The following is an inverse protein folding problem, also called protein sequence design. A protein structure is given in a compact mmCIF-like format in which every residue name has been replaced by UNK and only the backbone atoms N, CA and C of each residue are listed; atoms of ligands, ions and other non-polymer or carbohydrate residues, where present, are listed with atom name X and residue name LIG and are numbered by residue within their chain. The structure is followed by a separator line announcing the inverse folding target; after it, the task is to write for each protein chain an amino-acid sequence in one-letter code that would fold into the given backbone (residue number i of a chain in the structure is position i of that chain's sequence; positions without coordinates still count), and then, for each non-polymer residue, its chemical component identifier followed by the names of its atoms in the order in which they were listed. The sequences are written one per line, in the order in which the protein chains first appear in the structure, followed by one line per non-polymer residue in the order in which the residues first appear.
data_IF_114615819457
#
_entry.id   IF_114615819457
#
_cell.length_a   1.000
_cell.length_b   1.000
_cell.length_c   1.000
_cell.angle_alpha   90.00
_cell.angle_beta   90.00
_cell.angle_gamma   90.00
#
_symmetry.space_group_name_H-M   'P 1'
#
loop_
_entity.id
_entity.type
_entity.pdbx_description
1 polymer ?
#
# COMPACT_ATOMS: atom_id res chain seq x y z
N UNK A 1 0.74 -0.40 23.32
CA UNK A 1 1.13 -1.98 23.28
C UNK A 1 1.46 -2.61 21.92
N UNK A 2 2.56 -1.81 21.04
CA UNK A 2 2.70 -2.44 19.47
C UNK A 2 3.03 -3.49 19.73
N UNK A 3 3.20 -4.62 20.84
CA UNK A 3 3.41 -6.10 20.59
C UNK A 3 2.23 -6.94 20.46
N UNK A 4 1.62 -6.18 21.43
CA UNK A 4 0.07 -6.73 22.13
C UNK A 4 -1.23 -7.07 20.44
N UNK A 5 -0.52 -5.73 19.72
CA UNK A 5 -1.98 -5.24 19.21
C UNK A 5 -1.39 -5.01 17.85
N UNK A 6 -0.27 -5.28 17.13
CA UNK A 6 -0.09 -5.65 16.05
C UNK A 6 -0.71 -6.40 15.30
N UNK A 7 -0.53 -8.19 15.78
CA UNK A 7 -0.83 -9.45 14.64
C UNK A 7 -2.73 -9.08 14.77
N UNK A 8 -3.33 -8.69 16.00
CA UNK A 8 -5.43 -8.77 16.10
C UNK A 8 -5.11 -7.68 15.10
N UNK A 9 -4.46 -6.16 15.13
CA UNK A 9 -5.15 -5.06 13.71
C UNK A 9 -4.55 -5.59 12.56
N UNK A 10 -3.32 -6.38 12.15
CA UNK A 10 -3.10 -6.73 10.86
C UNK A 10 -4.29 -7.80 10.43
N UNK A 11 -4.66 -8.66 11.25
CA UNK A 11 -5.77 -9.27 10.68
C UNK A 11 -7.01 -8.83 10.61
N UNK A 12 -7.51 -7.95 11.27
CA UNK A 12 -8.61 -6.84 10.74
C UNK A 12 -8.27 -6.19 9.94
N UNK A 13 -6.86 -5.95 9.45
CA UNK A 13 -6.87 -4.76 8.25
C UNK A 13 -7.02 -6.11 7.16
N UNK A 14 -6.85 -7.41 7.29
CA UNK A 14 -6.11 -8.47 6.04
C UNK A 14 -7.89 -8.59 5.98
N UNK A 15 -8.66 -8.73 6.63
CA UNK A 15 -10.32 -9.49 6.64
C UNK A 15 -11.27 -7.97 5.96
N UNK A 16 -10.64 -6.84 6.25
CA UNK A 16 -11.56 -5.68 5.69
C UNK A 16 -11.48 -5.52 4.43
N UNK A 17 -9.84 -5.54 3.99
CA UNK A 17 -9.52 -5.36 2.59
C UNK A 17 -10.34 -6.53 1.80
N UNK A 18 -9.90 -8.02 2.04
CA UNK A 18 -10.43 -9.02 1.36
C UNK A 18 -11.88 -8.87 1.34
N UNK A 19 -12.51 -8.10 2.20
CA UNK A 19 -14.04 -8.02 1.89
C UNK A 19 -14.03 -6.74 1.26
N UNK A 20 -13.70 -5.98 0.74
CA UNK A 20 -13.92 -4.93 0.00
C UNK A 20 -13.61 -5.17 -1.06
N UNK A 21 -12.27 -6.13 -1.56
CA UNK A 21 -11.75 -6.36 -2.94
C UNK A 21 -13.05 -7.52 -3.18
N UNK A 22 -14.15 -7.95 -2.53
CA UNK A 22 -14.79 -9.47 -2.91
C UNK A 22 -15.83 -8.45 -3.72
N UNK A 23 -16.38 -7.40 -2.75
CA UNK A 23 -17.49 -6.57 -2.56
C UNK A 23 -17.08 -5.54 -4.03
N UNK A 24 -16.21 -5.49 -4.84
CA UNK A 24 -15.84 -4.33 -5.86
C UNK A 24 -16.01 -5.78 -7.01
N UNK A 25 -15.30 -6.95 -6.64
CA UNK A 25 -15.41 -8.23 -7.36
C UNK A 25 -16.82 -8.64 -7.81
N UNK A 26 -17.73 -8.43 -6.93
CA UNK A 26 -18.66 -9.02 -7.16
C UNK A 26 -20.03 -7.55 -7.21
N UNK A 27 -19.87 -6.88 -7.82
CA UNK A 27 -20.00 -5.93 -8.03
C UNK A 27 -19.91 -5.30 -9.73
N UNK A 28 -19.21 -6.21 -10.63
CA UNK A 28 -19.13 -6.30 -11.87
C UNK A 28 -18.49 -4.78 -12.20
N UNK A 29 -18.65 -3.83 -11.41
CA UNK A 29 -18.01 -2.58 -12.01
C UNK A 29 -15.94 -2.40 -11.53
N UNK A 30 -15.75 -1.16 -12.93
CA UNK A 30 -14.31 -1.15 -12.32
C UNK A 30 -14.47 -0.03 -11.37
N UNK A 31 -13.37 -0.08 -10.18
CA UNK A 31 -13.30 0.64 -8.74
C UNK A 31 -11.93 1.03 -8.73
N UNK A 32 -11.48 1.79 -8.33
CA UNK A 32 -10.17 2.34 -7.70
C UNK A 32 -10.13 2.40 -6.23
N UNK A 33 -9.12 1.29 -5.27
CA UNK A 33 -9.31 0.97 -4.25
C UNK A 33 -7.83 1.69 -3.88
N UNK A 34 -7.91 2.46 -2.55
CA UNK A 34 -6.99 3.12 -1.83
C UNK A 34 -6.10 1.82 -1.35
N UNK A 35 -4.71 1.57 -1.29
CA UNK A 35 -3.79 0.99 -1.34
C UNK A 35 -4.16 -1.01 -1.74
N UNK A 36 -3.15 -1.98 -1.67
CA UNK A 36 -3.61 -3.16 -2.00
C UNK A 36 -3.70 -3.88 -0.71
N UNK A 37 -4.30 -5.19 -1.43
CA UNK A 37 -4.26 -6.31 -0.26
C UNK A 37 -2.77 -6.76 -0.15
N UNK A 38 -2.06 -6.67 -1.01
CA UNK A 38 -0.49 -7.36 -1.03
C UNK A 38 0.61 -6.48 0.06
N UNK A 39 0.26 -5.02 -0.25
CA UNK A 39 0.77 -4.03 1.32
C UNK A 39 1.17 -4.25 2.15
N UNK A 40 0.03 -5.22 3.04
CA UNK A 40 -0.14 -5.14 4.32
C UNK A 40 0.52 -6.48 4.57
N UNK A 41 0.93 -7.55 3.81
CA UNK A 41 2.04 -8.76 3.76
C UNK A 41 2.79 -8.68 3.61
N UNK A 42 3.28 -7.39 2.65
CA UNK A 42 5.16 -7.48 1.95
C UNK A 42 5.44 -6.28 2.69
N UNK A 43 4.84 -5.59 2.86
CA UNK A 43 5.52 -4.05 3.76
C UNK A 43 5.20 -4.02 5.57
N UNK A 44 4.14 -3.97 5.53
CA UNK A 44 3.28 -4.06 7.26
C UNK A 44 3.60 -4.88 7.73
N UNK A 45 2.90 -6.14 7.74
CA UNK A 45 3.49 -7.51 8.59
C UNK A 45 5.46 -7.57 8.41
N UNK A 46 5.14 -7.67 7.77
CA UNK A 46 7.04 -7.87 7.37
C UNK A 46 7.60 -7.03 8.17
N UNK A 47 7.26 -5.81 8.42
CA UNK A 47 8.07 -4.51 8.95
C UNK A 47 7.68 -5.04 10.60
N UNK A 48 6.43 -4.91 11.20
CA UNK A 48 6.03 -5.57 12.66
C UNK A 48 6.82 -6.87 12.88
N UNK A 49 7.06 -8.08 11.91
CA UNK A 49 8.15 -8.76 12.46
C UNK A 49 9.62 -8.29 12.51
N UNK A 50 10.06 -7.64 11.73
CA UNK A 50 11.63 -7.62 11.63
C UNK A 50 11.84 -6.32 13.10
N UNK A 51 10.76 -5.34 13.42
CA UNK A 51 10.90 -4.62 14.19
C UNK A 51 10.53 -5.48 16.00
N UNK A 52 10.41 -6.43 15.77
CA UNK A 52 10.21 -7.43 16.69
C UNK A 52 9.07 -7.18 17.46
N UNK A 53 7.92 -6.72 17.17
CA UNK A 53 6.40 -6.20 16.93
C UNK A 53 5.63 -7.43 16.90
N UNK A 54 5.99 -8.41 15.88
CA UNK A 54 5.21 -9.41 15.92
C UNK A 54 5.88 -10.55 16.08
N UNK A 55 5.54 -11.29 16.64
CA UNK A 55 6.33 -12.96 16.51
C UNK A 55 6.43 -13.69 15.64
N UNK A 56 7.57 -14.27 15.26
CA UNK A 56 7.49 -15.88 14.25
C UNK A 56 6.80 -16.24 14.02
N UNK A 57 5.79 -17.11 15.21
CA UNK A 57 4.09 -17.59 15.07
C UNK A 57 3.01 -16.79 14.08
N UNK A 58 3.22 -15.93 14.69
CA UNK A 58 2.08 -14.79 14.34
C UNK A 58 2.19 -14.02 12.70
N UNK A 59 3.25 -14.22 12.84
CA UNK A 59 3.54 -13.21 11.49
C UNK A 59 3.50 -14.85 10.41
N UNK A 60 3.84 -15.99 10.37
CA UNK A 60 3.53 -17.05 9.77
C UNK A 60 1.92 -17.35 9.63
N UNK A 61 1.45 -17.24 10.72
CA UNK A 61 0.14 -17.62 10.87
C UNK A 61 -0.72 -16.55 9.57
N UNK A 62 -0.34 -15.04 9.68
CA UNK A 62 -0.37 -14.18 9.00
C UNK A 62 -0.03 -14.14 7.74
N UNK A 63 0.60 -14.62 7.06
CA UNK A 63 1.09 -14.96 6.16
C UNK A 63 0.36 -16.33 4.89
N UNK A 64 0.27 -16.87 5.86
CA UNK A 64 -0.58 -18.13 5.57
C UNK A 64 -1.83 -17.59 5.32
N UNK A 65 -2.28 -16.97 5.99
CA UNK A 65 -4.33 -16.38 6.07
C UNK A 65 -4.20 -15.81 4.73
N UNK A 66 -3.00 -14.75 4.05
CA UNK A 66 -3.17 -13.97 3.19
C UNK A 66 -2.70 -14.84 2.02
N UNK A 67 -2.24 -15.89 1.84
CA UNK A 67 -1.43 -16.81 0.57
C UNK A 67 -2.82 -17.35 0.80
N UNK A 68 -3.79 -18.00 1.53
CA UNK A 68 -4.64 -18.92 1.24
C UNK A 68 -5.95 -17.86 0.66
N UNK A 69 -6.45 -17.09 1.05
CA UNK A 69 -7.38 -15.66 0.76
C UNK A 69 -7.57 -15.42 -0.34
N UNK A 70 -5.96 -14.71 -1.21
CA UNK A 70 -5.37 -14.50 -2.01
C UNK A 70 -5.89 -14.27 -3.47
N UNK A 71 -5.52 -16.47 -3.76
CA UNK A 71 -6.28 -16.93 -5.07
C UNK A 71 -7.80 -16.39 -5.22
N UNK A 72 -8.58 -16.17 -4.13
CA UNK A 72 -10.11 -16.03 -4.63
C UNK A 72 -10.75 -14.61 -5.16
N UNK A 73 -9.32 -13.87 -4.76
CA UNK A 73 -9.68 -12.13 -5.29
C UNK A 73 -9.13 -11.75 -7.19
N UNK A 74 -9.94 -11.13 -7.65
CA UNK A 74 -9.00 -10.85 -9.20
C UNK A 74 -7.33 -9.88 -8.53
N UNK A 75 -6.65 -10.38 -9.44
CA UNK A 75 -5.97 -9.54 -9.22
C UNK A 75 -6.31 -8.06 -10.15
N UNK A 76 -5.66 -7.35 -9.25
CA UNK A 76 -5.83 -5.70 -9.94
C UNK A 76 -4.88 -5.58 -11.29
N UNK A 77 -5.78 -4.78 -12.49
CA UNK A 77 -5.25 -4.43 -13.66
C UNK A 77 -4.35 -3.90 -13.94
N UNK A 78 -4.01 -2.76 -12.60
CA UNK A 78 -3.17 -1.75 -12.54
C UNK A 78 -2.90 -1.66 -11.04
N UNK A 79 -1.31 -1.55 -10.57
CA UNK A 79 -1.31 -0.64 -9.09
C UNK A 79 -0.53 0.90 -9.79
N UNK A 80 -1.15 1.97 -9.26
CA UNK A 80 -0.55 2.99 -9.22
C UNK A 80 0.57 3.18 -7.94
N UNK A 81 1.65 3.46 -8.34
CA UNK A 81 2.76 3.41 -7.48
C UNK A 81 3.02 5.05 -7.06
N UNK A 82 2.79 5.61 -6.17
CA UNK A 82 3.14 7.03 -5.84
C UNK A 82 4.38 7.48 -4.84
N UNK A 83 5.59 7.46 -5.62
CA UNK A 83 7.24 7.32 -4.89
C UNK A 83 7.40 9.02 -5.22
N UNK A 84 7.58 9.22 -3.51
CA UNK A 84 7.90 10.78 -2.91
C UNK A 84 9.97 10.30 -2.18
N UNK A 85 10.52 11.28 -2.39
CA UNK A 85 11.18 11.49 -1.61
C UNK A 85 11.21 11.75 0.24
N UNK A 86 11.92 11.39 0.41
CA UNK A 86 11.71 11.27 2.57
C UNK A 86 11.54 12.78 2.72
N UNK A 87 12.26 13.58 2.40
CA UNK A 87 12.16 15.37 1.75
C UNK A 87 10.71 15.83 1.87
N UNK A 88 10.09 15.11 0.51
CA UNK A 88 8.66 15.10 0.19
C UNK A 88 7.58 14.51 1.26
N UNK A 89 7.71 13.33 1.90
CA UNK A 89 6.63 12.83 2.52
C UNK A 89 6.94 13.58 4.28
N UNK A 90 8.01 13.67 4.67
CA UNK A 90 8.20 15.05 5.81
C UNK A 90 7.54 15.67 5.44
N UNK A 91 7.79 16.47 4.62
CA UNK A 91 7.52 17.85 4.17
C UNK A 91 5.76 18.44 4.73
N UNK A 92 5.04 16.82 3.85
CA UNK A 92 3.86 16.55 3.73
C UNK A 92 3.35 16.17 4.86
N UNK A 93 3.73 15.75 5.47
CA UNK A 93 3.64 14.83 7.12
C UNK A 93 2.98 16.19 7.51
N UNK A 94 4.66 17.00 8.32
CA UNK A 94 4.38 18.21 8.98
C UNK A 94 3.13 19.16 8.37
N UNK A 95 2.90 18.97 7.48
CA UNK A 95 2.09 20.46 6.66
C UNK A 95 0.52 20.20 6.91
N UNK A 96 0.04 18.43 7.50
CA UNK A 96 -0.81 17.77 7.68
C UNK A 96 -1.12 18.30 8.84
N UNK A 97 -0.33 18.28 9.90
CA UNK A 97 -0.75 18.66 11.08
C UNK A 97 -1.27 17.74 12.04
N UNK A 98 -1.28 16.32 11.87
CA UNK A 98 -1.99 15.66 12.40
C UNK A 98 -0.95 15.13 13.61
N UNK A 99 -1.76 15.67 14.91
CA UNK A 99 -0.62 15.50 16.04
C UNK A 99 -0.25 13.90 15.75
N UNK A 100 -0.84 12.83 16.08
CA UNK A 100 -0.48 11.45 15.88
C UNK A 100 1.22 10.85 14.82
N UNK A 101 0.55 11.64 13.86
CA UNK A 101 2.23 11.76 12.71
C UNK A 101 3.14 12.25 13.33
N UNK A 102 3.05 13.20 14.42
CA UNK A 102 4.49 13.43 14.60
C UNK A 102 5.34 13.20 15.20
N UNK A 103 4.79 11.93 15.83
CA UNK A 103 5.51 11.39 16.49
C UNK A 103 6.33 9.54 15.59
N UNK A 104 5.69 9.59 14.06
CA UNK A 104 6.77 9.18 13.16
C UNK A 104 8.27 9.30 12.91
N UNK A 105 8.81 8.34 13.49
CA UNK A 105 10.40 8.11 13.07
C UNK A 105 10.92 8.39 11.98
N UNK A 106 11.62 9.52 11.50
CA UNK A 106 12.26 9.69 10.29
C UNK A 106 12.89 8.33 9.78
N UNK A 107 13.84 7.27 10.58
CA UNK A 107 14.01 6.46 10.32
C UNK A 107 12.89 5.34 9.55
N UNK A 108 11.48 5.28 10.32
CA UNK A 108 10.59 4.16 10.18
C UNK A 108 9.80 4.99 8.47
N UNK A 109 9.88 5.88 7.83
CA UNK A 109 9.85 6.78 7.09
C UNK A 109 10.66 6.34 5.65
N UNK A 110 12.22 6.12 6.25
CA UNK A 110 13.02 5.67 5.06
C UNK A 110 13.21 4.56 4.98
N UNK A 111 12.59 3.46 5.53
CA UNK A 111 12.32 1.82 6.07
C UNK A 111 11.64 1.73 5.12
N UNK A 112 10.01 2.46 5.26
CA UNK A 112 8.97 2.12 4.55
C UNK A 112 9.35 2.73 2.88
N UNK A 113 10.15 3.59 2.97
CA UNK A 113 10.40 3.97 1.16
C UNK A 113 11.29 2.75 0.59
N UNK A 114 12.17 2.12 1.28
CA UNK A 114 12.81 0.76 0.62
C UNK A 114 12.10 0.02 0.93
N UNK A 115 11.52 -0.39 1.54
CA UNK A 115 10.57 -1.45 1.26
C UNK A 115 9.25 -1.37 0.21
N UNK A 116 9.26 -0.69 0.15
CA UNK A 116 8.01 0.10 -1.41
C UNK A 116 8.69 -0.30 -2.44
N UNK A 117 9.92 0.22 -2.37
CA UNK A 117 11.13 0.30 -3.40
C UNK A 117 11.40 -1.47 -3.75
N UNK A 118 11.61 -1.78 -2.74
CA UNK A 118 12.10 -3.36 -2.93
C UNK A 118 10.33 -4.34 -3.27
N UNK A 119 9.21 -4.11 -2.41
CA UNK A 119 8.21 -4.78 -3.52
C UNK A 119 7.83 -4.18 -4.86
N UNK A 120 7.86 -3.15 -5.21
CA UNK A 120 7.23 -2.78 -6.43
C UNK A 120 8.28 -3.63 -7.64
N UNK A 121 9.60 -3.35 -6.78
CA UNK A 121 11.13 -4.17 -8.30
C UNK A 121 10.38 -5.60 -8.03
N UNK A 122 10.07 -6.28 -7.57
CA UNK A 122 9.56 -7.88 -7.41
C UNK A 122 8.07 -7.74 -8.18
N UNK A 123 6.96 -6.79 -7.45
CA UNK A 123 5.79 -6.77 -8.01
C UNK A 123 5.18 -6.76 -9.52
N UNK A 124 6.07 -5.86 -10.25
CA UNK A 124 6.38 -6.00 -11.43
C UNK A 124 6.36 -7.26 -12.67
N UNK A 125 6.94 -8.20 -12.00
CA UNK A 125 7.28 -9.78 -12.66
C UNK A 125 4.93 -9.61 -13.04
N UNK A 126 4.29 -9.53 -12.04
CA UNK A 126 3.05 -9.92 -11.76
C UNK A 126 1.74 -9.15 -12.01
N UNK A 127 2.85 -7.65 -12.16
CA UNK A 127 1.39 -6.82 -12.31
C UNK A 127 2.18 -5.85 -13.05
N UNK A 128 0.94 -4.72 -13.64
CA UNK A 128 1.43 -3.73 -14.27
C UNK A 128 1.58 -2.26 -13.09
N UNK A 129 2.75 -1.73 -13.53
CA UNK A 129 2.71 -1.15 -12.34
C UNK A 129 3.20 0.59 -12.64
N UNK A 130 1.86 1.54 -12.67
CA UNK A 130 2.42 2.83 -13.36
C UNK A 130 2.89 3.39 -11.90
N UNK A 131 4.11 3.87 -12.20
CA UNK A 131 4.92 4.74 -11.28
C UNK A 131 4.70 6.45 -11.59
N UNK A 132 4.38 6.40 -10.47
CA UNK A 132 4.53 8.61 -10.56
C UNK A 132 5.13 8.85 -9.25
N UNK A 133 6.19 9.80 -9.81
CA UNK A 133 6.92 11.00 -9.02
C UNK A 133 6.58 12.01 -8.66
N UNK A 134 5.83 11.39 -7.07
CA UNK A 134 5.63 12.47 -6.64
C UNK A 134 5.72 13.73 -5.60
N UNK A 135 7.37 13.97 -6.15
CA UNK A 135 7.91 14.70 -5.93
C UNK A 135 7.29 15.97 -6.96
N UNK A 136 7.32 15.87 -7.73
CA UNK A 136 7.25 16.72 -9.62
C UNK A 136 5.80 17.01 -9.69
N UNK A 137 5.03 15.96 -9.42
CA UNK A 137 3.64 16.12 -9.39
C UNK A 137 2.58 16.72 -8.33
N UNK A 138 1.64 17.97 -9.04
CA UNK A 138 1.09 18.67 -8.20
C UNK A 138 -0.37 18.68 -8.73
N UNK A 139 -0.93 17.36 -8.72
CA UNK A 139 -2.95 16.98 -8.92
C UNK A 139 -3.43 17.67 -8.26
N UNK A 140 -2.85 18.46 -7.43
CA UNK A 140 -3.81 19.11 -6.49
C UNK A 140 -3.83 20.78 -7.10
N UNK A 141 -2.96 21.33 -8.05
CA UNK A 141 -3.36 22.16 -8.70
C UNK A 141 -2.95 22.32 -10.24
N UNK A 142 -3.00 21.16 -10.96
CA UNK A 142 -2.72 21.17 -12.48
C UNK A 142 -3.46 19.96 -13.18
N UNK A 143 -4.66 20.56 -13.84
CA UNK A 143 -5.13 19.20 -14.43
C UNK A 143 -4.96 18.91 -15.87
N UNK A 144 -3.44 19.22 -15.86
CA UNK A 144 -2.59 18.36 -17.10
C UNK A 144 -1.98 16.96 -17.02
N UNK A 145 -1.60 17.23 -15.59
CA UNK A 145 -0.63 16.36 -15.31
C UNK A 145 -2.25 14.92 -14.81
N UNK A 146 -3.40 15.47 -14.59
CA UNK A 146 -4.78 14.70 -13.77
C UNK A 146 -4.86 13.50 -15.39
N UNK A 147 -4.74 14.42 -16.49
CA UNK A 147 -5.21 14.56 -17.45
C UNK A 147 -4.69 12.96 -17.96
N UNK A 148 -3.38 13.59 -18.08
CA UNK A 148 -2.22 12.30 -18.54
C UNK A 148 -2.38 11.06 -17.88
N UNK A 149 -2.42 11.32 -16.54
CA UNK A 149 -2.68 10.38 -15.64
C UNK A 149 -3.60 9.41 -16.02
N UNK A 150 -5.20 9.55 -16.35
CA UNK A 150 -6.33 9.29 -16.64
C UNK A 150 -6.14 8.78 -17.87
N UNK A 151 -5.31 9.24 -19.25
CA UNK A 151 -5.47 8.79 -20.23
C UNK A 151 -4.04 7.28 -20.44
N UNK A 152 -3.48 7.44 -19.59
CA UNK A 152 -2.40 6.27 -19.49
C UNK A 152 -3.20 4.61 -18.17
N UNK A 153 -4.22 5.41 -17.71
CA UNK A 153 -5.34 4.14 -16.88
C UNK A 153 -6.10 3.55 -17.93
N UNK A 154 -6.88 4.79 -19.24
CA UNK A 154 -7.92 4.34 -20.10
C UNK A 154 -6.92 3.15 -20.54
N UNK A 155 -5.91 3.27 -20.93
CA UNK A 155 -4.99 2.09 -21.80
C UNK A 155 -5.01 0.85 -21.63
N UNK A 156 -5.11 0.87 -20.08
CA UNK A 156 -5.09 -0.72 -19.75
C UNK A 156 -6.06 -0.91 -18.87
N UNK A 157 -7.42 -0.27 -18.89
CA UNK A 157 -8.95 -0.61 -18.06
C UNK A 157 -9.30 -0.26 -19.16
N UNK A 158 -10.02 -0.63 -20.02
CA UNK A 158 -11.56 -0.48 -21.26
C UNK A 158 -12.43 -0.41 -20.69
#
# INVERSE_FOLDING_TARGET
DMSRWSFNLQIYFLAHRFRSQKEISESGLNAIQDRTIYEDVEIFAKSLYEQGHMNQRDYNCYRDLFHNMVPFLPKPDIIIYLKASLDTLVGRIKRRGRAYEQSIQHDYLAYLNQAYDAWIARARKDFFILEINADETDYVNGDDDLNELVAQIQKHCP
#
